data_IF_406093091258
#
_entry.id   IF_406093091258
#
_cell.length_a   1.000
_cell.length_b   1.000
_cell.length_c   1.000
_cell.angle_alpha   90.00
_cell.angle_beta   90.00
_cell.angle_gamma   90.00
#
_symmetry.space_group_name_H-M   'P 1'
#
loop_
_entity.id
_entity.type
_entity.pdbx_description
1 polymer ?
#
# COMPACT_ATOMS: atom_id res chain seq x y z
N UNK A 1 -43.81 53.48 51.86
CA UNK A 1 -42.68 52.43 52.52
C UNK A 1 -42.87 51.26 51.29
N UNK A 2 -41.38 51.22 50.39
CA UNK A 2 -40.97 50.47 49.89
C UNK A 2 -40.19 49.88 49.63
N UNK A 3 -39.48 48.08 50.32
CA UNK A 3 -38.37 47.68 50.59
C UNK A 3 -37.89 47.23 49.18
N UNK A 4 -36.70 47.78 48.84
CA UNK A 4 -35.66 47.50 47.40
C UNK A 4 -35.33 45.98 48.30
N UNK A 5 -35.10 45.50 46.86
CA UNK A 5 -34.36 44.01 46.84
C UNK A 5 -33.17 44.04 46.57
N UNK A 6 -32.08 43.88 47.31
CA UNK A 6 -30.72 43.43 46.32
C UNK A 6 -30.49 42.10 45.96
N UNK A 7 -30.62 42.32 44.23
CA UNK A 7 -29.97 40.67 43.83
C UNK A 7 -28.73 40.76 43.95
N UNK A 8 -28.20 39.85 44.83
CA UNK A 8 -26.65 38.99 44.60
C UNK A 8 -26.65 37.65 44.02
N UNK A 9 -25.92 38.00 42.42
CA UNK A 9 -25.81 36.99 41.82
C UNK A 9 -24.05 36.23 43.07
N UNK A 10 -24.37 35.00 43.89
CA UNK A 10 -23.28 34.22 43.90
C UNK A 10 -22.25 33.90 42.82
N UNK A 11 -21.18 33.99 42.55
CA UNK A 11 -19.82 33.79 41.69
C UNK A 11 -19.61 32.47 42.10
N UNK A 12 -20.21 31.20 42.33
CA UNK A 12 -19.80 30.00 42.69
C UNK A 12 -18.34 30.14 41.33
N UNK A 13 -17.01 30.69 41.88
CA UNK A 13 -15.71 30.47 41.61
C UNK A 13 -15.10 28.97 41.46
N UNK A 14 -15.49 27.41 40.99
CA UNK A 14 -15.32 26.26 40.96
C UNK A 14 -14.02 26.88 40.24
N UNK A 15 -12.98 26.30 41.13
CA UNK A 15 -12.21 25.80 40.80
C UNK A 15 -11.62 25.03 39.99
N UNK A 16 -11.52 24.87 38.77
CA UNK A 16 -11.70 23.52 37.87
C UNK A 16 -10.41 23.70 37.39
N UNK A 17 -9.41 22.72 38.04
CA UNK A 17 -8.33 23.05 38.16
C UNK A 17 -7.88 22.47 36.42
N UNK A 18 -7.62 23.16 35.51
CA UNK A 18 -7.14 23.50 34.08
C UNK A 18 -5.30 22.35 34.51
N UNK A 19 -6.33 20.93 34.77
CA UNK A 19 -5.57 20.30 33.79
C UNK A 19 -4.92 19.95 32.19
N UNK A 20 -3.63 20.18 32.19
CA UNK A 20 -3.21 20.67 31.10
C UNK A 20 -4.05 19.46 29.95
N UNK A 21 -5.06 20.10 28.79
CA UNK A 21 -5.48 19.25 27.83
C UNK A 21 -4.08 18.67 27.04
N UNK A 22 -3.51 17.49 27.39
CA UNK A 22 -2.58 17.19 26.83
C UNK A 22 -3.18 16.28 25.30
N UNK A 23 -3.08 17.49 24.39
CA UNK A 23 -3.72 16.85 22.97
C UNK A 23 -2.71 15.15 22.70
N UNK A 24 -3.84 14.64 22.88
CA UNK A 24 -3.14 12.53 22.41
C UNK A 24 -3.64 13.63 20.86
N UNK A 25 -2.05 13.79 20.08
CA UNK A 25 -1.94 14.07 18.44
C UNK A 25 -3.23 12.36 18.56
N UNK A 26 -3.77 12.07 17.80
CA UNK A 26 -4.23 11.13 17.48
C UNK A 26 -2.87 10.50 16.26
N UNK A 27 -2.74 9.09 16.16
CA UNK A 27 -2.18 9.00 15.22
C UNK A 27 -2.12 8.88 13.89
N UNK A 28 -0.99 9.43 12.87
CA UNK A 28 -1.14 10.18 11.94
C UNK A 28 -0.61 8.76 10.41
N UNK A 29 -0.79 9.10 9.55
CA UNK A 29 0.30 8.01 8.27
C UNK A 29 0.09 8.61 7.19
N UNK A 30 0.62 9.06 6.29
CA UNK A 30 0.81 9.52 4.59
C UNK A 30 1.41 7.77 4.79
N UNK A 31 1.16 7.89 3.06
CA UNK A 31 1.30 6.42 1.80
C UNK A 31 1.63 7.15 1.00
N UNK A 32 2.87 6.34 0.50
CA UNK A 32 3.28 6.81 -1.17
C UNK A 32 3.72 5.91 -1.96
N UNK A 33 3.01 5.63 -3.15
CA UNK A 33 3.20 4.47 -3.77
C UNK A 33 4.47 4.46 -4.83
N UNK A 34 5.23 3.76 -5.07
CA UNK A 34 5.80 3.55 -6.56
C UNK A 34 6.42 1.94 -6.84
N UNK A 35 6.33 1.99 -8.05
CA UNK A 35 6.72 0.86 -8.37
C UNK A 35 6.44 -0.75 -7.51
N UNK A 36 5.41 -0.56 -7.23
CA UNK A 36 5.15 -1.82 -6.77
C UNK A 36 5.13 -1.82 -5.18
N UNK A 37 5.46 -0.70 -4.37
CA UNK A 37 5.55 -1.04 -3.12
C UNK A 37 4.72 0.73 -2.43
N UNK A 38 4.26 0.53 -1.37
CA UNK A 38 4.02 1.24 -0.64
C UNK A 38 5.02 1.94 0.50
N UNK A 39 5.24 2.71 0.72
CA UNK A 39 5.65 3.36 1.99
C UNK A 39 4.87 4.18 2.67
N UNK A 40 4.89 3.67 3.93
CA UNK A 40 4.49 4.15 4.90
C UNK A 40 4.63 4.71 5.46
N UNK A 41 4.45 6.26 5.99
CA UNK A 41 5.29 6.61 7.54
C UNK A 41 4.45 7.54 8.12
N UNK A 42 4.35 7.38 9.37
CA UNK A 42 3.33 8.09 10.36
C UNK A 42 4.44 8.56 11.64
N UNK A 43 3.65 9.49 12.75
CA UNK A 43 4.03 9.41 14.05
C UNK A 43 2.49 9.24 14.90
N UNK A 44 2.91 9.62 16.42
CA UNK A 44 1.62 9.86 17.38
C UNK A 44 1.82 8.62 17.77
N UNK A 45 2.19 7.79 17.43
CA UNK A 45 2.75 6.12 18.14
C UNK A 45 3.21 5.76 19.39
N UNK A 46 2.28 4.61 20.33
CA UNK A 46 3.20 4.48 21.60
C UNK A 46 4.51 3.38 20.99
N UNK A 47 5.83 4.20 21.19
CA UNK A 47 6.88 4.11 21.54
C UNK A 47 7.58 2.28 21.82
N UNK A 48 7.92 1.88 21.09
CA UNK A 48 7.97 0.43 21.19
C UNK A 48 7.43 -0.11 21.08
N UNK A 49 5.79 0.23 20.52
CA UNK A 49 4.74 -0.68 20.10
C UNK A 49 4.61 -1.12 18.90
N UNK A 50 4.59 -2.50 18.55
CA UNK A 50 4.86 -3.03 17.50
C UNK A 50 3.38 -3.07 16.30
N UNK A 51 2.91 -2.35 15.43
CA UNK A 51 1.77 -1.96 14.66
C UNK A 51 1.24 -3.60 13.00
N UNK A 52 0.59 -3.52 13.05
CA UNK A 52 0.51 -3.85 11.61
C UNK A 52 -0.03 -2.80 10.88
N UNK A 53 0.75 -3.06 9.71
CA UNK A 53 0.19 -2.69 8.57
C UNK A 53 -0.34 -2.91 7.41
N UNK A 54 -1.63 -2.89 7.06
CA UNK A 54 -2.46 -3.31 5.72
C UNK A 54 -3.13 -2.77 4.60
N UNK A 55 -2.48 -2.73 3.52
CA UNK A 55 -2.99 -2.31 1.91
C UNK A 55 -4.14 -2.99 1.57
N UNK A 56 -5.10 -2.02 1.63
CA UNK A 56 -6.66 -2.59 0.97
C UNK A 56 -7.17 -2.04 -0.08
N UNK A 57 -7.53 -3.00 -1.09
CA UNK A 57 -8.59 -2.73 -1.78
C UNK A 57 -9.98 -2.72 -1.17
N UNK A 58 -10.59 -0.95 -1.35
CA UNK A 58 -11.88 -1.20 -0.69
C UNK A 58 -13.11 -1.09 -1.80
N UNK A 59 -12.80 -1.18 -2.88
CA UNK A 59 -13.82 -1.72 -4.08
C UNK A 59 -13.99 -2.85 -4.03
N UNK A 60 -13.09 -4.12 -3.92
CA UNK A 60 -12.80 -5.49 -3.88
C UNK A 60 -13.68 -5.92 -2.41
N UNK A 61 -13.04 -5.15 -1.47
CA UNK A 61 -13.01 -5.64 0.05
C UNK A 61 -11.58 -6.68 0.18
N UNK A 62 -10.84 -6.60 -0.33
CA UNK A 62 -9.46 -7.39 -0.78
C UNK A 62 -8.29 -6.95 0.28
N UNK A 63 -7.81 -7.76 0.45
CA UNK A 63 -6.01 -7.36 1.56
C UNK A 63 -5.13 -7.29 0.18
N UNK A 64 -4.62 -6.50 0.09
CA UNK A 64 -3.62 -6.39 -0.81
C UNK A 64 -2.32 -6.62 -0.38
N UNK A 65 -1.77 -6.53 0.39
CA UNK A 65 -0.42 -7.08 1.38
C UNK A 65 -0.95 -6.30 2.55
N UNK A 66 0.46 -6.99 3.36
CA UNK A 66 0.51 -6.58 5.21
C UNK A 66 2.08 -6.86 5.54
N UNK A 67 2.72 -5.86 6.94
CA UNK A 67 3.52 -6.18 6.78
C UNK A 67 3.73 -5.76 8.52
N UNK A 68 4.73 -5.27 9.40
CA UNK A 68 4.42 -5.19 10.40
C UNK A 68 5.77 -4.00 10.80
N UNK A 69 5.40 -3.08 11.55
CA UNK A 69 6.51 -2.21 11.92
C UNK A 69 6.28 -1.78 13.46
N UNK A 70 7.70 -1.71 14.27
CA UNK A 70 7.62 -0.80 15.61
C UNK A 70 7.96 0.44 15.76
N UNK A 71 7.21 0.92 16.76
CA UNK A 71 7.21 2.75 16.73
C UNK A 71 8.91 2.32 17.43
N UNK A 72 9.69 3.57 16.91
CA UNK A 72 10.94 4.45 17.19
C UNK A 72 10.29 5.13 18.33
N UNK A 73 11.65 5.61 19.26
CA UNK A 73 11.50 6.34 20.63
C UNK A 73 10.81 7.35 20.64
N UNK A 74 10.79 7.68 19.12
CA UNK A 74 9.89 9.20 19.70
C UNK A 74 8.00 8.87 19.00
N UNK A 75 7.93 8.04 18.93
CA UNK A 75 6.36 7.20 18.45
C UNK A 75 6.54 7.42 16.69
N UNK A 76 7.44 7.41 15.78
CA UNK A 76 7.26 7.23 14.47
C UNK A 76 7.63 5.97 14.10
N UNK A 77 6.70 5.67 12.97
CA UNK A 77 6.70 4.07 11.55
C UNK A 77 7.69 4.71 10.43
N UNK A 78 8.24 4.19 9.78
CA UNK A 78 8.08 3.91 8.76
C UNK A 78 8.22 2.09 8.05
N UNK A 79 7.75 2.01 7.27
CA UNK A 79 7.58 0.69 6.96
C UNK A 79 7.49 0.84 5.12
N UNK A 80 8.19 -0.39 4.35
CA UNK A 80 7.70 -0.37 2.91
C UNK A 80 6.33 -2.18 2.86
N UNK A 81 5.74 -1.55 2.20
CA UNK A 81 5.13 -3.15 2.21
C UNK A 81 4.90 -2.93 0.31
N UNK A 82 5.55 -4.21 0.06
CA UNK A 82 5.00 -4.96 -0.98
C UNK A 82 4.13 -5.32 -1.76
N UNK A 83 3.15 -4.52 -2.50
CA UNK A 83 1.60 -4.59 -2.79
C UNK A 83 1.83 -5.11 -4.32
N UNK A 84 3.06 -5.18 -5.16
CA UNK A 84 2.88 -5.00 -6.83
C UNK A 84 1.48 -3.99 -7.02
N UNK A 85 0.87 -4.65 -8.25
CA UNK A 85 0.15 -3.42 -8.97
C UNK A 85 -1.29 -2.81 -8.32
N UNK A 86 -1.16 -1.47 -8.11
CA UNK A 86 -1.98 -0.62 -7.47
C UNK A 86 -2.56 -0.20 -8.44
N UNK A 87 -3.95 -0.13 -9.38
CA UNK A 87 -4.18 0.08 -10.73
C UNK A 87 -4.66 1.57 -10.30
N UNK A 88 -5.79 1.82 -9.69
CA UNK A 88 -6.46 3.06 -9.37
C UNK A 88 -6.51 3.23 -7.80
N UNK A 89 -4.96 4.17 -7.59
CA UNK A 89 -4.97 4.78 -5.93
C UNK A 89 -5.57 4.95 -5.36
N UNK A 90 -7.00 5.57 -5.88
CA UNK A 90 -7.60 6.37 -4.71
C UNK A 90 -8.77 5.17 -4.37
N UNK A 91 -8.80 3.70 -4.95
CA UNK A 91 -9.47 2.33 -4.19
C UNK A 91 -8.63 1.84 -3.04
N UNK A 92 -7.53 2.03 -2.90
CA UNK A 92 -6.75 1.65 -1.73
C UNK A 92 -6.64 2.50 -0.59
N UNK A 93 -7.14 1.65 0.52
CA UNK A 93 -6.14 2.67 1.67
C UNK A 93 -5.27 1.74 2.66
N UNK A 94 -4.28 2.65 2.96
CA UNK A 94 -3.25 2.07 4.27
C UNK A 94 -4.09 2.63 5.46
N UNK A 95 -3.99 1.02 6.30
CA UNK A 95 -4.79 1.16 7.82
C UNK A 95 -3.16 0.24 8.77
N UNK A 96 -3.08 0.86 9.57
CA UNK A 96 -2.23 0.64 10.53
C UNK A 96 -3.33 0.60 11.82
N UNK A 97 -3.10 -0.87 12.18
CA UNK A 97 -3.65 -1.77 13.31
C UNK A 97 -3.08 -1.59 14.96
N UNK A 98 -3.03 -1.62 15.92
CA UNK A 98 -2.69 -1.41 17.53
C UNK A 98 -2.42 -3.41 17.38
N UNK A 99 -1.33 -3.55 18.75
CA UNK A 99 -1.62 -5.25 18.45
C UNK A 99 -2.74 -5.86 18.95
N UNK A 100 -4.17 -5.33 19.65
CA UNK A 100 -5.17 -6.24 19.56
C UNK A 100 -6.14 -6.11 18.47
N UNK A 101 -5.75 -5.19 17.34
CA UNK A 101 -6.44 -5.46 15.85
C UNK A 101 -7.37 -4.30 15.99
N UNK A 102 -7.70 -3.18 17.25
CA UNK A 102 -8.17 -2.07 16.97
C UNK A 102 -7.50 -0.76 16.14
N UNK A 103 -8.57 0.07 14.87
CA UNK A 103 -7.84 0.69 14.01
C UNK A 103 -6.51 1.77 15.02
N UNK A 104 -5.89 1.73 14.77
CA UNK A 104 -4.46 2.70 15.27
C UNK A 104 -4.62 4.55 14.36
N UNK A 105 -4.41 4.28 13.22
CA UNK A 105 -4.09 5.20 11.65
C UNK A 105 -4.82 4.55 10.36
N UNK A 106 -5.40 5.51 9.52
CA UNK A 106 -5.46 5.15 8.03
C UNK A 106 -4.82 6.37 7.51
N UNK A 107 -4.48 5.98 6.09
CA UNK A 107 -4.48 6.80 5.25
C UNK A 107 -5.04 6.40 3.70
N UNK A 108 -6.70 7.43 3.52
CA UNK A 108 -7.21 6.97 2.53
C UNK A 108 -7.16 7.51 1.12
N UNK A 109 -5.72 8.28 0.73
CA UNK A 109 -5.55 9.03 0.15
C UNK A 109 -3.72 8.37 -0.49
N UNK A 110 -3.61 7.34 -1.08
CA UNK A 110 -2.51 6.66 -1.31
C UNK A 110 -1.77 7.72 -2.85
N UNK A 111 -1.03 8.77 -2.27
CA UNK A 111 -0.28 9.47 -3.29
C UNK A 111 0.73 8.58 -4.17
N UNK A 112 0.86 9.05 -5.34
CA UNK A 112 2.14 8.63 -6.00
C UNK A 112 1.66 8.41 -8.07
N UNK A 113 2.78 7.50 -8.05
CA UNK A 113 2.31 6.94 -9.83
C UNK A 113 2.67 5.68 -10.03
N UNK A 114 1.75 4.99 -10.65
CA UNK A 114 1.75 3.63 -11.32
C UNK A 114 1.62 3.87 -12.62
N UNK A 115 2.93 3.27 -13.14
CA UNK A 115 3.28 3.39 -14.60
C UNK A 115 2.78 1.98 -14.97
N UNK A 116 2.06 1.84 -15.87
CA UNK A 116 1.46 0.59 -16.45
C UNK A 116 1.78 0.44 -17.71
N UNK A 117 2.25 -0.91 -18.02
CA UNK A 117 2.68 -1.42 -19.27
C UNK A 117 2.04 -2.63 -19.48
N UNK A 118 1.10 -2.67 -21.13
CA UNK A 118 0.51 -3.74 -21.24
C UNK A 118 1.24 -4.83 -21.90
N UNK A 119 1.24 -5.82 -21.70
CA UNK A 119 1.26 -7.36 -21.72
C UNK A 119 0.66 -8.44 -22.62
N UNK A 120 0.49 -8.09 -23.78
CA UNK A 120 0.08 -9.41 -24.84
C UNK A 120 1.39 -10.48 -25.04
N UNK A 121 0.94 -11.52 -24.73
CA UNK A 121 1.78 -12.72 -24.65
C UNK A 121 1.10 -14.14 -25.29
N UNK A 122 1.75 -14.20 -26.78
CA UNK A 122 1.08 -15.37 -27.63
C UNK A 122 2.52 -15.99 -28.07
N UNK A 123 2.38 -17.11 -28.79
CA UNK A 123 3.22 -18.22 -28.97
C UNK A 123 2.88 -18.28 -30.96
N UNK A 124 3.86 -18.14 -31.17
CA UNK A 124 3.97 -18.01 -33.20
C UNK A 124 3.14 -19.69 -33.50
N UNK A 125 3.01 -19.96 -34.65
CA UNK A 125 2.90 -21.17 -35.41
C UNK A 125 3.41 -22.31 -34.71
N UNK A 126 2.68 -23.29 -34.35
CA UNK A 126 3.20 -24.59 -33.55
C UNK A 126 3.69 -24.58 -32.54
N UNK A 127 3.60 -23.47 -31.77
CA UNK A 127 3.99 -23.23 -30.45
C UNK A 127 2.61 -22.92 -29.29
N UNK A 128 2.50 -23.01 -28.03
CA UNK A 128 1.62 -22.95 -27.10
C UNK A 128 2.51 -22.21 -25.64
N UNK A 129 1.85 -20.98 -25.28
CA UNK A 129 2.34 -19.99 -24.05
C UNK A 129 1.58 -21.53 -23.02
N UNK A 130 2.51 -22.23 -22.00
CA UNK A 130 2.26 -22.68 -20.56
C UNK A 130 1.85 -21.83 -19.55
N UNK A 131 3.06 -20.68 -19.46
CA UNK A 131 3.23 -20.10 -18.38
C UNK A 131 2.91 -18.57 -18.69
N UNK A 132 2.14 -17.57 -18.50
CA UNK A 132 2.58 -16.19 -18.94
C UNK A 132 1.08 -15.49 -18.77
N UNK A 133 0.64 -14.50 -18.29
CA UNK A 133 -0.69 -13.99 -18.51
C UNK A 133 -0.36 -12.54 -19.10
N UNK A 134 -1.18 -12.56 -20.13
CA UNK A 134 -1.75 -11.05 -20.91
C UNK A 134 -1.94 -10.14 -19.58
N UNK A 135 -1.70 -8.81 -19.58
CA UNK A 135 -2.67 -7.92 -18.47
C UNK A 135 -1.56 -6.33 -18.64
N UNK A 136 -2.11 -6.06 -17.27
CA UNK A 136 -1.32 -4.77 -16.96
C UNK A 136 -0.27 -5.09 -16.17
N UNK A 137 0.53 -4.13 -16.12
CA UNK A 137 1.78 -4.79 -15.60
C UNK A 137 2.56 -3.33 -14.87
N UNK A 138 2.83 -3.11 -13.76
CA UNK A 138 3.81 -1.68 -13.27
C UNK A 138 5.08 -2.16 -14.12
N UNK A 139 6.06 -0.54 -14.34
CA UNK A 139 7.17 -0.87 -14.30
C UNK A 139 8.24 -1.80 -13.58
N UNK A 140 8.93 -2.25 -14.38
CA UNK A 140 9.92 -3.44 -13.61
C UNK A 140 9.48 -4.71 -13.53
N UNK A 141 7.90 -4.66 -13.31
CA UNK A 141 7.51 -6.12 -12.99
C UNK A 141 8.03 -7.32 -13.84
N UNK A 142 8.60 -8.46 -12.68
CA UNK A 142 9.32 -9.62 -13.58
C UNK A 142 7.85 -10.65 -13.68
N UNK A 143 7.67 -11.25 -14.92
CA UNK A 143 6.85 -11.74 -15.21
C UNK A 143 7.98 -13.41 -15.34
N UNK A 144 7.29 -14.26 -15.06
CA UNK A 144 7.56 -15.66 -15.47
C UNK A 144 6.96 -16.34 -16.32
N UNK A 145 7.97 -16.84 -17.69
CA UNK A 145 7.09 -16.96 -19.16
C UNK A 145 7.87 -18.81 -19.38
N UNK A 146 6.69 -19.35 -19.68
CA UNK A 146 7.19 -20.65 -20.43
C UNK A 146 6.54 -21.26 -21.47
N UNK A 147 7.11 -21.59 -22.42
CA UNK A 147 6.27 -22.44 -24.27
C UNK A 147 7.07 -23.44 -24.29
N UNK A 148 6.12 -23.90 -25.17
CA UNK A 148 5.86 -25.66 -25.41
C UNK A 148 5.81 -25.43 -26.69
N UNK A 149 6.96 -25.95 -27.96
CA UNK A 149 6.73 -26.43 -29.05
C UNK A 149 5.94 -27.39 -29.01
N UNK A 150 5.00 -27.48 -30.09
CA UNK A 150 4.03 -28.74 -31.12
C UNK A 150 5.18 -30.12 -31.71
N UNK A 151 4.34 -31.26 -31.67
CA UNK A 151 5.11 -32.41 -32.50
C UNK A 151 5.64 -31.62 -34.35
N UNK A 152 6.89 -31.52 -34.42
CA UNK A 152 7.95 -30.99 -35.12
C UNK A 152 8.25 -29.31 -35.47
N UNK A 153 8.19 -28.75 -34.56
CA UNK A 153 8.34 -27.65 -34.32
C UNK A 153 9.44 -27.59 -33.04
N UNK A 154 10.13 -26.03 -32.65
CA UNK A 154 11.46 -26.28 -31.99
C UNK A 154 10.89 -24.64 -31.15
N UNK A 155 11.31 -24.53 -30.13
CA UNK A 155 11.17 -23.31 -29.48
C UNK A 155 12.29 -22.57 -30.34
N UNK A 156 11.81 -21.32 -30.93
CA UNK A 156 13.19 -20.56 -31.66
C UNK A 156 13.44 -19.47 -30.79
N UNK A 157 12.89 -18.46 -30.20
CA UNK A 157 13.36 -17.35 -28.93
C UNK A 157 11.93 -16.61 -28.58
N UNK A 158 12.28 -15.91 -27.78
CA UNK A 158 11.15 -14.78 -27.09
C UNK A 158 11.59 -13.45 -28.07
N UNK A 159 10.28 -12.76 -28.02
CA UNK A 159 10.88 -11.37 -28.53
C UNK A 159 9.68 -10.27 -28.10
N UNK A 160 10.33 -8.75 -27.74
CA UNK A 160 9.21 -7.76 -27.35
C UNK A 160 9.92 -6.83 -27.80
N UNK A 161 8.90 -5.39 -27.82
CA UNK A 161 9.13 -4.22 -28.56
C UNK A 161 9.70 -3.65 -27.39
N UNK A 162 9.67 -4.40 -25.86
CA UNK A 162 10.35 -3.15 -24.97
C UNK A 162 10.82 -4.33 -23.72
N UNK A 163 11.16 -3.84 -22.57
CA UNK A 163 11.69 -4.43 -21.71
C UNK A 163 13.00 -5.52 -21.79
N UNK A 164 13.08 -6.29 -20.66
CA UNK A 164 14.19 -7.46 -20.68
C UNK A 164 13.55 -9.03 -20.91
N UNK A 165 14.43 -9.81 -21.55
CA UNK A 165 14.33 -11.39 -21.30
C UNK A 165 15.54 -11.84 -20.75
N UNK A 166 15.34 -12.78 -19.06
CA UNK A 166 16.62 -13.03 -18.83
C UNK A 166 17.19 -14.24 -19.42
N UNK A 167 16.21 -14.81 -20.27
CA UNK A 167 17.45 -15.65 -21.71
C UNK A 167 16.30 -15.96 -22.32
N UNK A 168 16.09 -14.68 -23.78
CA UNK A 168 15.50 -14.86 -24.57
C UNK A 168 15.47 -16.27 -25.42
N UNK A 169 16.68 -16.95 -25.22
CA UNK A 169 16.98 -18.40 -26.35
C UNK A 169 16.54 -19.38 -25.55
N UNK A 170 15.71 -19.27 -23.87
CA UNK A 170 15.38 -20.25 -23.40
C UNK A 170 13.99 -20.46 -23.21
N UNK A 171 13.33 -21.41 -23.83
CA UNK A 171 11.70 -22.12 -23.54
C UNK A 171 11.19 -21.43 -22.05
N UNK A 172 11.80 -21.47 -21.24
CA UNK A 172 10.98 -21.08 -19.69
C UNK A 172 12.63 -19.68 -19.03
N UNK A 173 11.82 -18.76 -18.90
CA UNK A 173 12.28 -17.39 -18.63
C UNK A 173 11.88 -16.82 -17.72
N UNK A 174 12.35 -15.44 -17.26
CA UNK A 174 11.56 -14.59 -17.15
C UNK A 174 11.81 -13.53 -17.54
N UNK A 175 10.77 -12.45 -17.97
CA UNK A 175 10.94 -11.15 -18.93
C UNK A 175 10.38 -9.78 -17.69
N UNK A 176 11.26 -8.79 -17.67
CA UNK A 176 11.14 -7.66 -17.25
C UNK A 176 10.80 -6.24 -17.42
N UNK A 177 9.32 -6.18 -17.48
CA UNK A 177 8.67 -5.01 -17.85
C UNK A 177 9.82 -3.52 -18.16
N UNK A 178 9.38 -2.66 -18.92
CA UNK A 178 10.46 -1.50 -19.05
C UNK A 178 10.40 -0.84 -17.21
N UNK A 179 11.38 0.18 -17.10
CA UNK A 179 11.39 1.15 -15.91
C UNK A 179 11.49 2.22 -16.57
#
# INVERSE_FOLDING_TARGET
>A
MYKRILSMIFLIIMCLTLLPLRAVASANIEATYSDGVVEVVGSGFTSGTSYTVRIVDTVNSQLKAMGQVKADGNGNISVSITTGVLEELENYVAYVNNPDGTLAASDNSIEGSSILYTATIQAGTGGRIITGTSGRYPSGTIITLEAAADSGYVFSRWTSTSGQFANANSASTTFTMPA
#
